data_IF_629503861799
#
_entry.id   IF_629503861799
#
_cell.length_a   1.000
_cell.length_b   1.000
_cell.length_c   1.000
_cell.angle_alpha   90.00
_cell.angle_beta   90.00
_cell.angle_gamma   90.00
#
_symmetry.space_group_name_H-M   'P 1'
#
loop_
_entity.id
_entity.type
_entity.pdbx_description
1 polymer ?
#
# COMPACT_ATOMS: atom_id res chain seq x y z
N UNK A 1 72.32 42.09 -15.04
CA UNK A 1 71.65 41.60 -16.42
C UNK A 1 72.18 40.42 -16.73
N UNK A 2 70.98 39.58 -16.88
CA UNK A 2 71.02 38.74 -17.55
C UNK A 2 70.22 37.59 -17.19
N UNK A 3 68.98 36.99 -17.94
CA UNK A 3 67.74 36.40 -17.99
C UNK A 3 67.11 35.08 -18.08
N UNK A 4 66.05 34.77 -17.95
CA UNK A 4 65.32 33.86 -18.37
C UNK A 4 65.96 32.63 -19.34
N UNK A 5 65.62 31.19 -18.83
CA UNK A 5 64.49 29.87 -20.06
C UNK A 5 64.27 28.72 -18.84
N UNK A 6 63.47 28.73 -18.61
CA UNK A 6 62.08 27.75 -19.02
C UNK A 6 62.24 26.46 -18.49
N UNK A 7 61.05 25.66 -18.69
CA UNK A 7 60.56 24.09 -18.89
C UNK A 7 61.36 23.38 -18.24
N UNK A 8 60.51 22.59 -16.56
CA UNK A 8 59.40 21.71 -16.53
C UNK A 8 59.67 20.07 -17.14
N UNK A 9 59.97 19.08 -16.26
CA UNK A 9 60.12 17.76 -16.27
C UNK A 9 60.26 17.60 -14.85
N UNK A 10 59.71 16.95 -14.08
CA UNK A 10 59.98 16.28 -12.57
C UNK A 10 58.32 15.61 -12.15
N UNK A 11 57.89 14.60 -12.04
CA UNK A 11 58.45 13.33 -11.87
C UNK A 11 57.52 12.23 -11.52
N UNK A 12 58.15 10.86 -12.43
CA UNK A 12 58.36 9.23 -11.82
C UNK A 12 57.85 9.24 -11.27
N UNK A 13 57.04 7.82 -11.77
CA UNK A 13 55.68 7.01 -11.10
C UNK A 13 57.01 5.86 -10.95
N UNK A 14 56.83 4.98 -9.15
CA UNK A 14 56.99 3.95 -9.34
C UNK A 14 56.05 3.17 -8.75
N UNK A 15 55.68 1.76 -10.14
CA UNK A 15 55.51 0.79 -9.87
C UNK A 15 56.14 -0.69 -9.44
N UNK A 16 55.38 -0.79 -8.25
CA UNK A 16 55.63 -1.96 -8.32
C UNK A 16 55.13 -2.25 -6.34
N UNK A 17 53.69 -3.44 -6.33
CA UNK A 17 53.77 -4.53 -5.41
C UNK A 17 53.40 -4.28 -4.19
N UNK A 18 52.32 -3.62 -3.79
CA UNK A 18 51.06 -4.09 -2.66
C UNK A 18 49.79 -4.39 -2.76
N UNK A 19 49.45 -5.27 -3.39
CA UNK A 19 47.80 -5.65 -3.27
C UNK A 19 47.04 -5.05 -1.87
N UNK A 20 46.18 -4.20 -2.72
CA UNK A 20 45.18 -2.84 -1.88
C UNK A 20 43.97 -2.97 -2.42
N UNK A 21 42.43 -3.65 -2.02
CA UNK A 21 41.58 -3.39 -2.44
C UNK A 21 41.01 -2.10 -3.14
N UNK A 22 40.91 -1.69 -4.44
CA UNK A 22 40.65 -0.43 -4.96
C UNK A 22 39.61 -0.94 -6.53
N UNK A 23 38.29 -1.94 -5.75
CA UNK A 23 37.32 -1.99 -6.31
C UNK A 23 35.85 -1.39 -5.99
N UNK A 24 35.90 -1.26 -4.75
CA UNK A 24 34.25 -1.08 -4.07
C UNK A 24 33.99 0.02 -4.24
N UNK A 25 34.58 1.24 -4.48
CA UNK A 25 34.00 2.90 -4.61
C UNK A 25 33.32 3.12 -5.84
N UNK A 26 34.00 2.36 -7.31
CA UNK A 26 33.43 2.86 -8.52
C UNK A 26 31.96 2.29 -8.45
N UNK A 27 31.53 1.11 -8.09
CA UNK A 27 30.37 0.06 -8.00
C UNK A 27 29.57 0.88 -7.56
N UNK A 28 29.96 1.61 -6.58
CA UNK A 28 28.45 2.06 -5.49
C UNK A 28 27.78 3.50 -6.80
N UNK A 29 28.14 4.43 -7.13
CA UNK A 29 28.16 5.11 -7.87
C UNK A 29 27.27 5.40 -9.02
N UNK A 30 27.88 3.83 -10.38
CA UNK A 30 27.19 3.55 -11.08
C UNK A 30 26.00 2.69 -10.65
N UNK A 31 25.45 2.24 -9.71
CA UNK A 31 24.53 1.26 -9.23
C UNK A 31 23.30 2.53 -9.69
N UNK A 32 23.78 3.84 -8.53
CA UNK A 32 22.82 4.76 -8.48
C UNK A 32 22.20 5.70 -9.83
N UNK A 33 23.17 5.16 -10.74
CA UNK A 33 22.89 5.52 -12.66
C UNK A 33 21.53 4.36 -13.01
N UNK A 34 21.94 3.11 -12.91
CA UNK A 34 21.34 1.99 -13.58
C UNK A 34 19.46 2.08 -13.72
N UNK A 35 18.76 2.92 -12.31
CA UNK A 35 17.35 2.90 -12.30
C UNK A 35 17.15 1.45 -11.82
N UNK A 36 17.69 0.28 -12.06
CA UNK A 36 16.75 -1.17 -11.58
C UNK A 36 16.34 -1.48 -10.55
N UNK A 37 17.33 -0.33 -9.33
CA UNK A 37 16.90 -1.03 -7.82
C UNK A 37 15.84 0.20 -7.33
N UNK A 38 15.62 0.58 -8.21
CA UNK A 38 14.22 2.05 -7.98
C UNK A 38 13.33 1.50 -7.20
N UNK A 39 12.45 0.46 -7.28
CA UNK A 39 11.87 -0.15 -6.46
C UNK A 39 11.81 -0.90 -5.21
N UNK A 40 13.22 -1.60 -5.14
CA UNK A 40 13.85 -2.05 -3.80
C UNK A 40 13.57 -1.09 -3.30
N UNK A 41 14.40 0.51 -3.68
CA UNK A 41 15.17 1.43 -2.69
C UNK A 41 13.81 2.09 -2.34
N UNK A 42 12.69 2.35 -3.04
CA UNK A 42 11.28 3.16 -3.05
C UNK A 42 10.63 1.89 -1.45
N UNK A 43 10.35 0.89 -2.10
CA UNK A 43 10.06 -0.06 -0.73
C UNK A 43 10.67 0.47 0.42
N UNK A 44 12.15 0.03 0.66
CA UNK A 44 13.03 0.13 1.82
C UNK A 44 12.68 1.99 2.18
N UNK A 45 12.28 2.61 1.64
CA UNK A 45 11.92 4.18 1.81
C UNK A 45 10.49 4.17 2.71
N UNK A 46 9.49 3.60 2.28
CA UNK A 46 8.29 3.33 2.64
C UNK A 46 8.12 2.66 3.87
N UNK A 47 8.70 1.60 3.96
CA UNK A 47 8.78 0.86 5.16
C UNK A 47 9.64 1.43 6.47
N UNK A 48 11.02 2.34 6.44
CA UNK A 48 11.31 3.29 6.99
C UNK A 48 10.07 4.16 7.65
N UNK A 49 9.53 4.48 6.69
CA UNK A 49 8.53 5.37 7.29
C UNK A 49 7.39 5.02 7.97
N UNK A 50 6.91 3.94 7.78
CA UNK A 50 5.92 3.02 8.66
C UNK A 50 6.19 2.72 9.80
N UNK A 51 7.64 2.16 9.73
CA UNK A 51 8.26 1.86 10.88
C UNK A 51 8.37 3.87 11.86
N UNK A 52 8.94 4.69 11.54
CA UNK A 52 8.54 5.71 12.36
C UNK A 52 7.31 6.14 12.46
N UNK A 53 6.30 6.24 11.87
CA UNK A 53 5.12 6.24 12.48
C UNK A 53 4.52 5.24 13.17
N UNK A 54 4.74 4.04 12.92
CA UNK A 54 4.07 3.06 14.02
C UNK A 54 4.67 3.07 15.40
N UNK A 55 6.10 3.87 15.51
CA UNK A 55 6.71 4.04 16.62
C UNK A 55 5.60 5.34 17.12
N UNK A 56 5.68 6.34 16.36
CA UNK A 56 4.77 7.59 17.21
C UNK A 56 3.24 7.45 17.65
N UNK A 57 2.73 6.35 16.90
CA UNK A 57 1.70 5.80 16.92
C UNK A 57 1.61 4.80 18.37
N UNK A 58 2.49 4.13 18.72
CA UNK A 58 2.40 3.17 20.18
C UNK A 58 2.49 4.69 20.71
N UNK A 59 3.44 5.44 20.95
CA UNK A 59 3.82 6.60 21.69
C UNK A 59 2.92 7.07 22.22
N UNK A 60 1.59 7.63 21.37
CA UNK A 60 0.78 8.45 21.58
C UNK A 60 -0.64 7.02 22.27
N UNK A 61 -0.85 6.12 21.79
CA UNK A 61 -1.71 4.94 22.79
C UNK A 61 -0.55 4.70 24.05
N UNK A 62 0.51 4.73 24.08
CA UNK A 62 0.53 5.36 25.79
C UNK A 62 0.54 6.14 26.65
N UNK A 63 0.02 7.55 26.00
CA UNK A 63 0.45 8.31 26.35
C UNK A 63 -1.36 8.30 27.01
N UNK A 64 -2.30 7.97 26.05
CA UNK A 64 -4.00 8.15 25.83
C UNK A 64 -4.38 6.99 26.96
N UNK A 65 -3.39 5.94 27.12
CA UNK A 65 -3.18 4.65 28.71
C UNK A 65 -3.06 5.65 29.44
N UNK A 66 -2.43 6.16 29.59
CA UNK A 66 -1.87 7.52 31.11
C UNK A 66 -2.78 8.12 31.20
N UNK A 67 -3.27 8.81 30.33
CA UNK A 67 -4.51 9.58 30.67
C UNK A 67 -6.24 9.28 30.63
N UNK A 68 -6.27 7.96 30.56
CA UNK A 68 -7.53 7.32 31.22
C UNK A 68 -7.19 7.04 32.45
N UNK A 69 -5.83 6.20 32.69
CA UNK A 69 -5.35 6.22 33.97
C UNK A 69 -5.95 6.93 34.44
N UNK A 70 -5.22 8.41 34.68
CA UNK A 70 -5.11 10.07 35.36
C UNK A 70 -6.69 10.35 35.48
N UNK A 71 -7.54 10.40 34.66
CA UNK A 71 -8.87 10.44 34.60
C UNK A 71 -9.33 9.22 35.06
N UNK A 72 -9.45 8.52 35.14
CA UNK A 72 -10.07 7.19 36.08
C UNK A 72 -9.71 7.30 37.59
N UNK A 73 -8.70 7.65 38.17
CA UNK A 73 -8.13 8.09 39.32
C UNK A 73 -8.67 9.17 39.59
N UNK A 74 -9.24 10.33 38.91
CA UNK A 74 -9.69 11.63 39.30
C UNK A 74 -11.35 11.81 39.12
N UNK A 75 -11.40 10.29 38.77
CA UNK A 75 -13.24 10.03 39.15
C UNK A 75 -13.36 9.14 40.32
N UNK A 76 -12.68 8.29 40.77
CA UNK A 76 -12.30 7.82 42.32
C UNK A 76 -11.87 9.07 43.23
N UNK A 77 -11.64 9.70 43.21
CA UNK A 77 -11.12 11.49 43.88
C UNK A 77 -12.31 12.35 43.94
N UNK A 78 -13.35 11.62 43.16
CA UNK A 78 -14.87 12.64 42.68
C UNK A 78 -14.31 14.11 42.29
N UNK A 79 -13.54 13.78 41.38
CA UNK A 79 -12.96 15.19 40.74
C UNK A 79 -13.28 15.21 38.85
N UNK A 80 -13.62 14.11 38.47
CA UNK A 80 -14.06 13.56 37.33
C UNK A 80 -15.35 13.35 36.56
N UNK A 81 -16.03 13.58 35.27
CA UNK A 81 -17.18 13.12 35.43
C UNK A 81 -17.07 11.60 35.15
N UNK A 82 -18.27 11.09 34.74
CA UNK A 82 -18.40 9.40 34.27
C UNK A 82 -18.16 9.85 32.51
N UNK A 83 -18.63 10.35 32.18
CA UNK A 83 -18.35 11.06 30.60
C UNK A 83 -17.53 11.32 30.00
N UNK A 84 -16.34 12.01 30.98
CA UNK A 84 -14.58 12.29 31.01
C UNK A 84 -13.89 10.96 30.78
N UNK A 85 -14.33 9.92 31.78
CA UNK A 85 -13.78 8.46 31.76
C UNK A 85 -14.37 7.69 30.74
N UNK A 86 -15.47 8.07 30.19
CA UNK A 86 -15.99 7.67 28.93
C UNK A 86 -15.15 8.12 27.98
N UNK A 87 -15.23 9.22 27.77
CA UNK A 87 -14.48 9.76 26.28
C UNK A 87 -12.84 9.72 26.76
N UNK A 88 -11.99 9.85 27.49
CA UNK A 88 -10.71 9.22 27.56
C UNK A 88 -10.86 7.49 27.33
N UNK A 89 -11.80 6.75 27.52
CA UNK A 89 -12.01 5.64 26.98
C UNK A 89 -11.86 5.51 25.75
N UNK A 90 -12.62 6.04 25.17
CA UNK A 90 -12.81 6.15 23.50
C UNK A 90 -11.64 6.40 22.84
N UNK A 91 -10.76 7.20 23.11
CA UNK A 91 -9.45 8.45 22.76
C UNK A 91 -8.38 6.89 22.86
N UNK A 92 -8.48 6.22 24.35
CA UNK A 92 -7.76 5.39 24.17
C UNK A 92 -7.47 4.71 23.24
N UNK A 93 -8.97 3.55 22.83
CA UNK A 93 -9.39 2.88 21.85
C UNK A 93 -9.29 3.00 20.34
N UNK A 94 -9.22 4.63 20.19
CA UNK A 94 -9.29 4.93 19.07
C UNK A 94 -7.30 4.87 19.09
N UNK A 95 -6.58 5.66 19.70
CA UNK A 95 -5.40 5.65 19.88
C UNK A 95 -4.45 3.90 19.56
N UNK A 96 -5.02 3.03 20.15
CA UNK A 96 -4.73 1.68 20.05
C UNK A 96 -4.85 0.98 18.81
N UNK A 97 -6.11 1.14 18.40
CA UNK A 97 -6.66 1.19 17.02
C UNK A 97 -5.62 1.69 15.64
N UNK A 98 -5.17 2.89 16.10
CA UNK A 98 -4.01 3.37 15.28
C UNK A 98 -2.91 2.86 15.21
N UNK A 99 -2.45 2.40 16.47
CA UNK A 99 -1.01 1.60 16.59
C UNK A 99 -1.27 0.30 16.06
N UNK A 100 -2.24 -0.30 16.12
CA UNK A 100 -2.20 -1.52 15.49
C UNK A 100 -2.32 -1.56 13.60
N UNK A 101 -3.23 -0.57 13.22
CA UNK A 101 -2.87 -0.23 11.94
C UNK A 101 -1.77 0.36 11.53
N UNK A 102 -0.88 1.13 12.18
CA UNK A 102 0.28 1.37 11.72
C UNK A 102 1.28 0.09 11.83
N UNK A 103 1.07 -0.68 12.48
CA UNK A 103 1.59 -1.98 13.23
C UNK A 103 1.34 -2.94 11.89
N UNK A 104 0.24 -3.03 10.70
CA UNK A 104 0.03 -3.97 10.19
C UNK A 104 0.62 -3.17 8.75
N UNK A 105 0.38 -2.02 8.64
CA UNK A 105 0.95 -1.64 7.59
C UNK A 105 2.93 -1.69 7.61
N UNK A 106 3.08 -1.27 8.88
CA UNK A 106 4.74 -1.96 8.66
C UNK A 106 5.13 -3.38 7.80
N UNK A 107 4.20 -4.35 8.75
CA UNK A 107 4.17 -5.45 7.82
C UNK A 107 4.06 -5.88 6.31
N UNK A 108 2.69 -5.25 6.04
CA UNK A 108 2.39 -4.74 4.60
C UNK A 108 3.64 -4.45 3.73
N UNK A 109 4.18 -3.29 4.74
CA UNK A 109 5.06 -2.56 3.11
C UNK A 109 6.57 -3.41 3.79
N UNK A 110 6.87 -4.75 4.76
CA UNK A 110 7.82 -5.45 4.32
C UNK A 110 7.75 -6.47 3.09
N UNK A 111 6.44 -7.01 3.51
CA UNK A 111 6.10 -7.68 1.99
C UNK A 111 5.88 -7.23 0.51
N UNK A 112 5.94 -5.96 1.04
CA UNK A 112 6.11 -4.95 -0.66
C UNK A 112 7.72 -5.38 -0.76
N UNK A 113 8.43 -5.24 -0.04
CA UNK A 113 9.89 -4.92 0.19
C UNK A 113 10.24 -5.93 -0.35
N UNK A 114 9.69 -7.41 0.18
CA UNK A 114 9.56 -8.87 -0.39
C UNK A 114 9.62 -9.11 -1.75
N UNK A 115 8.42 -8.64 -2.12
CA UNK A 115 7.96 -8.72 -3.46
C UNK A 115 9.08 -7.47 -4.56
N UNK A 116 9.09 -6.29 -3.75
CA UNK A 116 10.23 -6.08 -4.76
C UNK A 116 11.66 -6.30 -4.92
N UNK A 117 12.33 -6.92 -4.32
CA UNK A 117 13.60 -7.54 -4.48
C UNK A 117 13.53 -9.05 -5.16
N UNK A 118 11.93 -9.66 -4.80
CA UNK A 118 11.87 -10.81 -5.69
C UNK A 118 12.16 -10.18 -7.42
N UNK A 119 11.12 -9.03 -8.07
CA UNK A 119 11.18 -8.58 -9.06
C UNK A 119 12.38 -7.65 -9.40
N UNK A 120 13.33 -8.05 -9.14
CA UNK A 120 14.34 -7.36 -9.36
C UNK A 120 14.46 -7.64 -11.38
N UNK A 121 14.42 -6.60 -12.16
CA UNK A 121 14.37 -7.16 -13.31
C UNK A 121 15.92 -7.29 -13.96
N UNK A 122 15.68 -7.94 -14.73
CA UNK A 122 17.04 -8.53 -15.59
C UNK A 122 17.76 -7.76 -16.30
N UNK A 123 18.76 -7.43 -16.82
CA UNK A 123 19.53 -6.37 -17.42
C UNK A 123 18.79 -6.17 -18.57
N UNK A 124 17.91 -7.32 -19.74
CA UNK A 124 16.89 -6.73 -20.73
C UNK A 124 16.02 -6.54 -20.17
N UNK A 125 15.34 -6.32 -19.10
CA UNK A 125 13.73 -6.50 -19.11
C UNK A 125 14.19 -4.88 -18.66
N UNK A 126 12.81 -4.05 -19.15
CA UNK A 126 12.42 -2.64 -19.04
C UNK A 126 12.49 -2.27 -17.26
N UNK A 127 13.28 -0.86 -16.94
CA UNK A 127 13.53 -0.24 -15.74
C UNK A 127 12.42 -0.33 -15.24
N UNK A 128 12.00 -0.16 -13.85
CA UNK A 128 10.88 0.12 -12.78
C UNK A 128 10.39 1.09 -13.19
N UNK A 129 11.04 2.30 -13.71
CA UNK A 129 10.20 3.62 -13.99
C UNK A 129 9.31 3.45 -15.22
N UNK A 130 9.78 2.72 -16.31
CA UNK A 130 10.01 2.57 -18.10
C UNK A 130 8.49 1.66 -17.52
N UNK A 131 8.75 0.79 -16.96
CA UNK A 131 7.22 -0.39 -16.70
C UNK A 131 6.23 0.48 -16.19
N UNK A 132 6.51 1.43 -15.16
CA UNK A 132 5.41 2.27 -14.72
C UNK A 132 4.76 3.16 -14.95
N UNK A 133 5.79 4.27 -16.17
CA UNK A 133 5.27 4.83 -17.68
C UNK A 133 4.29 4.11 -18.50
N UNK A 134 4.50 3.00 -18.88
CA UNK A 134 3.62 2.36 -19.68
C UNK A 134 2.43 1.63 -18.91
N UNK A 135 2.49 1.16 -17.55
CA UNK A 135 1.30 1.26 -16.92
C UNK A 135 0.96 2.18 -16.95
N UNK A 136 0.64 3.46 -16.35
CA UNK A 136 0.21 5.05 -16.99
C UNK A 136 -0.27 5.18 -18.05
N UNK A 137 0.65 4.96 -18.92
CA UNK A 137 0.23 5.37 -20.58
C UNK A 137 -1.25 3.97 -20.75
N UNK A 138 -1.28 2.51 -20.70
CA UNK A 138 -1.96 1.66 -20.58
C UNK A 138 -3.48 2.22 -19.89
N UNK A 139 -3.67 3.00 -18.78
CA UNK A 139 -4.73 3.43 -18.21
C UNK A 139 -5.53 5.04 -19.30
N UNK A 140 -4.67 5.38 -19.61
CA UNK A 140 -4.44 6.43 -20.05
C UNK A 140 -5.37 6.13 -21.42
N UNK A 141 -4.95 5.34 -22.57
CA UNK A 141 -4.98 4.72 -23.58
C UNK A 141 -6.90 4.26 -23.36
N UNK A 142 -6.69 3.62 -21.97
CA UNK A 142 -8.29 2.83 -21.67
C UNK A 142 -9.03 4.11 -21.62
N UNK A 143 -8.73 4.79 -21.21
CA UNK A 143 -9.93 5.96 -20.69
C UNK A 143 -10.04 6.60 -22.36
N UNK A 144 -8.98 6.96 -23.06
CA UNK A 144 -9.15 7.13 -24.18
C UNK A 144 -10.84 6.75 -25.18
N UNK A 145 -10.70 5.83 -25.16
CA UNK A 145 -11.66 4.96 -25.97
C UNK A 145 -12.66 5.54 -25.27
N UNK A 146 -13.35 5.53 -24.08
CA UNK A 146 -14.79 5.98 -23.88
C UNK A 146 -14.44 7.51 -24.18
N UNK A 147 -13.32 8.60 -24.27
CA UNK A 147 -13.45 9.71 -25.10
C UNK A 147 -13.77 9.90 -26.95
N UNK A 148 -13.83 8.42 -27.49
CA UNK A 148 -13.17 9.03 -29.17
C UNK A 148 -14.06 7.66 -29.80
N UNK A 149 -14.26 6.94 -29.25
CA UNK A 149 -15.57 5.66 -29.37
C UNK A 149 -16.60 6.41 -29.23
N UNK A 150 -17.75 6.58 -30.29
CA UNK A 150 -19.36 6.98 -30.16
C UNK A 150 -19.92 5.56 -29.40
N UNK A 151 -19.76 4.13 -29.86
CA UNK A 151 -20.61 3.81 -29.06
C UNK A 151 -20.08 3.25 -27.55
N UNK A 152 -19.29 3.75 -26.79
CA UNK A 152 -18.96 3.45 -25.64
C UNK A 152 -19.40 4.74 -25.01
N UNK A 153 -19.42 5.92 -25.90
CA UNK A 153 -19.81 7.62 -25.18
C UNK A 153 -21.45 6.86 -25.08
N UNK A 154 -22.46 6.86 -26.01
CA UNK A 154 -23.92 6.49 -25.80
C UNK A 154 -23.75 5.39 -24.93
N UNK A 155 -23.06 4.16 -24.74
CA UNK A 155 -23.59 3.37 -23.66
C UNK A 155 -23.09 3.82 -22.65
N UNK A 156 -21.64 4.35 -22.01
CA UNK A 156 -21.41 5.12 -20.83
C UNK A 156 -21.12 5.77 -20.81
N UNK A 157 -22.23 7.27 -20.69
CA UNK A 157 -22.32 8.63 -20.69
C UNK A 157 -21.67 9.28 -19.70
N UNK A 158 -21.84 8.15 -18.45
CA UNK A 158 -20.94 8.21 -16.87
C UNK A 158 -19.81 8.58 -16.90
N UNK A 159 -19.21 7.74 -18.04
CA UNK A 159 -17.77 8.02 -17.72
C UNK A 159 -17.30 9.42 -18.27
N UNK A 160 -17.86 10.08 -18.82
CA UNK A 160 -17.35 11.48 -19.30
C UNK A 160 -18.19 12.29 -18.86
N UNK A 161 -18.96 12.28 -17.63
CA UNK A 161 -19.83 13.11 -17.56
C UNK A 161 -18.92 13.66 -15.67
N UNK A 162 -18.28 14.82 -15.90
CA UNK A 162 -17.49 15.20 -14.52
C UNK A 162 -18.78 15.17 -13.38
N UNK A 163 -19.45 15.39 -13.87
CA UNK A 163 -20.88 15.54 -12.60
C UNK A 163 -21.20 14.66 -11.45
N UNK A 164 -20.29 13.07 -12.44
CA UNK A 164 -20.42 11.67 -11.87
C UNK A 164 -19.43 11.58 -10.68
N UNK A 165 -19.26 11.52 -9.48
CA UNK A 165 -18.51 11.39 -8.57
C UNK A 165 -17.04 10.58 -8.67
N UNK A 166 -17.79 9.59 -9.70
CA UNK A 166 -16.47 8.38 -9.67
C UNK A 166 -15.62 8.91 -11.02
N UNK A 167 -16.20 9.44 -11.66
CA UNK A 167 -15.65 10.56 -12.94
C UNK A 167 -14.76 11.53 -12.48
N UNK A 168 -15.07 12.03 -11.50
CA UNK A 168 -14.65 13.51 -10.93
C UNK A 168 -13.20 12.91 -9.95
N UNK A 169 -13.41 11.84 -9.54
CA UNK A 169 -12.50 10.80 -8.24
C UNK A 169 -11.07 10.89 -9.35
N UNK A 170 -11.94 10.08 -10.53
CA UNK A 170 -10.51 9.28 -11.69
C UNK A 170 -9.50 10.82 -12.07
N UNK A 171 -10.68 12.01 -12.68
CA UNK A 171 -9.69 13.09 -13.71
C UNK A 171 -9.32 13.87 -12.54
N UNK A 172 -9.05 13.79 -10.67
CA UNK A 172 -8.10 14.36 -9.88
C UNK A 172 -7.34 12.96 -9.48
N UNK A 173 -7.06 12.50 -9.85
CA UNK A 173 -5.95 10.86 -9.79
C UNK A 173 -5.41 11.05 -11.39
N UNK A 174 -6.18 11.16 -12.09
CA UNK A 174 -5.02 11.34 -13.15
C UNK A 174 -4.51 12.95 -13.39
N UNK A 175 -4.75 13.89 -13.12
CA UNK A 175 -4.17 15.05 -12.64
C UNK A 175 -2.98 14.96 -11.61
N UNK A 176 -2.79 14.03 -10.51
CA UNK A 176 -2.49 14.00 -8.96
C UNK A 176 -0.94 12.88 -10.26
N UNK A 177 -1.69 11.59 -11.21
CA UNK A 177 -0.80 11.06 -11.51
C UNK A 177 0.37 11.62 -12.35
N UNK A 178 -0.34 12.62 -13.43
CA UNK A 178 0.54 13.48 -14.45
C UNK A 178 1.74 14.38 -14.01
N UNK A 179 1.46 14.79 -12.43
CA UNK A 179 2.25 15.52 -11.36
C UNK A 179 3.16 14.85 -10.85
N UNK A 180 2.90 14.01 -10.44
CA UNK A 180 3.83 12.77 -10.11
C UNK A 180 5.04 11.97 -11.03
N UNK A 181 4.29 12.39 -12.58
CA UNK A 181 5.22 11.90 -13.30
C UNK A 181 6.34 12.65 -13.58
N UNK A 182 6.19 13.95 -13.42
CA UNK A 182 6.44 14.88 -13.68
C UNK A 182 7.61 15.53 -13.11
N UNK A 183 7.72 15.23 -11.57
CA UNK A 183 8.44 14.79 -10.56
C UNK A 183 9.51 14.08 -10.87
N UNK A 184 9.07 12.63 -11.31
CA UNK A 184 9.70 11.32 -11.08
C UNK A 184 10.40 11.81 -12.85
N UNK A 185 10.31 12.60 -13.85
CA UNK A 185 10.78 12.41 -14.85
C UNK A 185 12.05 13.06 -14.73
N UNK A 186 12.56 13.53 -13.83
CA UNK A 186 13.88 14.40 -14.08
C UNK A 186 14.86 13.52 -13.42
N UNK A 187 16.36 14.11 -14.27
CA UNK A 187 17.78 13.97 -13.97
C UNK A 187 18.04 12.52 -13.48
N UNK A 188 17.54 12.55 -12.35
CA UNK A 188 17.88 11.35 -11.32
C UNK A 188 16.24 11.56 -10.33
N UNK A 189 15.75 9.91 -10.54
CA UNK A 189 14.05 9.65 -9.60
C UNK A 189 15.02 9.50 -8.80
N UNK A 190 14.42 9.98 -7.89
CA UNK A 190 14.44 9.47 -5.98
C UNK A 190 13.50 8.52 -5.90
N UNK A 191 14.03 7.62 -4.66
CA UNK A 191 13.09 6.79 -4.38
C UNK A 191 11.80 7.23 -3.78
N UNK A 192 12.04 8.27 -3.06
CA UNK A 192 10.21 9.00 -2.83
C UNK A 192 9.64 9.13 -3.86
N UNK A 193 10.13 10.00 -4.85
CA UNK A 193 9.35 10.66 -5.87
C UNK A 193 8.96 9.35 -7.10
N UNK A 194 9.80 8.27 -6.70
CA UNK A 194 8.98 6.58 -7.65
C UNK A 194 8.22 6.67 -6.96
N UNK A 195 8.02 6.23 -5.48
CA UNK A 195 6.97 5.89 -4.53
C UNK A 195 5.47 6.74 -4.68
N UNK A 196 5.58 7.91 -4.85
CA UNK A 196 4.62 8.60 -5.39
C UNK A 196 4.05 8.51 -6.39
N UNK A 197 4.85 8.50 -8.01
CA UNK A 197 4.35 8.31 -8.83
C UNK A 197 4.17 6.83 -9.07
N UNK A 198 4.56 5.57 -8.47
CA UNK A 198 3.61 4.09 -8.14
C UNK A 198 2.67 4.98 -7.62
N UNK A 199 2.71 5.25 -6.73
CA UNK A 199 1.24 4.83 -5.88
C UNK A 199 0.11 6.04 -5.67
N UNK A 200 0.60 7.03 -7.09
CA UNK A 200 -0.23 7.81 -7.93
C UNK A 200 -1.32 6.95 -8.86
N UNK A 201 -0.31 5.85 -9.60
CA UNK A 201 -0.44 5.23 -10.91
C UNK A 201 -1.66 4.18 -10.10
N UNK A 202 -1.58 3.78 -9.49
CA UNK A 202 -2.34 2.91 -8.49
C UNK A 202 -3.57 3.49 -8.06
N UNK A 203 -3.71 4.91 -7.63
CA UNK A 203 -4.81 5.75 -7.28
C UNK A 203 -5.03 5.53 -8.63
N UNK A 204 -5.25 6.42 -9.43
CA UNK A 204 -5.34 6.48 -10.86
C UNK A 204 -6.16 5.17 -11.26
N UNK A 205 -5.79 4.29 -11.52
CA UNK A 205 -6.17 2.67 -12.02
C UNK A 205 -7.56 2.28 -11.31
N UNK A 206 -7.55 2.46 -9.58
CA UNK A 206 -8.36 1.95 -8.49
C UNK A 206 -9.15 3.12 -9.25
N UNK A 207 -9.15 4.46 -9.15
CA UNK A 207 -10.20 5.45 -9.31
C UNK A 207 -11.24 5.48 -11.49
N UNK A 208 -9.99 4.42 -12.23
CA UNK A 208 -10.79 4.65 -13.54
C UNK A 208 -11.98 2.98 -12.95
N UNK A 209 -11.64 1.98 -12.14
CA UNK A 209 -12.29 1.08 -12.04
C UNK A 209 -13.51 1.31 -11.79
N UNK A 210 -13.36 1.90 -10.25
CA UNK A 210 -14.17 2.50 -9.56
C UNK A 210 -15.46 3.70 -10.55
N UNK A 211 -14.70 4.10 -11.64
CA UNK A 211 -16.11 4.91 -12.52
C UNK A 211 -16.35 3.91 -13.47
N UNK A 212 -15.90 2.93 -13.91
CA UNK A 212 -16.27 1.93 -15.30
C UNK A 212 -17.40 1.03 -14.43
N UNK A 213 -17.12 0.88 -13.28
CA UNK A 213 -18.07 0.09 -12.47
C UNK A 213 -19.27 0.80 -12.47
N UNK A 214 -18.88 2.21 -11.79
CA UNK A 214 -19.85 3.07 -11.70
C UNK A 214 -20.97 3.26 -12.68
N UNK A 215 -20.03 3.77 -13.89
CA UNK A 215 -21.36 3.42 -15.60
C UNK A 215 -21.48 2.29 -15.68
N UNK A 216 -21.26 1.22 -15.58
CA UNK A 216 -22.15 -0.19 -15.81
C UNK A 216 -22.86 -0.45 -14.75
N UNK A 217 -22.68 0.28 -13.76
CA UNK A 217 -24.60 0.51 -12.57
C UNK A 217 -25.39 0.89 -13.31
N UNK A 218 -25.32 1.87 -13.86
CA UNK A 218 -25.94 3.06 -14.28
C UNK A 218 -26.69 2.44 -15.59
N UNK A 219 -25.81 1.77 -16.34
CA UNK A 219 -26.54 1.18 -17.50
C UNK A 219 -27.05 -0.45 -17.22
N UNK A 220 -27.17 -0.62 -16.44
CA UNK A 220 -27.98 -2.04 -15.93
C UNK A 220 -27.45 -3.22 -16.20
N UNK A 221 -25.84 -3.07 -16.44
CA UNK A 221 -24.80 -4.92 -16.70
C UNK A 221 -24.27 -4.67 -15.33
N UNK A 222 -24.14 -3.93 -13.89
CA UNK A 222 -23.63 -4.33 -13.08
C UNK A 222 -24.42 -4.60 -11.57
N UNK A 223 -24.46 -5.26 -10.49
CA UNK A 223 -25.20 -5.18 -9.36
C UNK A 223 -24.80 -4.02 -9.03
N UNK A 224 -25.52 -2.72 -8.39
CA UNK A 224 -25.37 -2.11 -7.47
C UNK A 224 -24.23 -2.69 -6.48
N UNK A 225 -23.36 -1.97 -5.41
CA UNK A 225 -22.75 -2.44 -4.54
C UNK A 225 -23.52 -2.78 -3.49
N UNK A 226 -23.53 -4.00 -2.62
CA UNK A 226 -24.53 -4.51 -1.60
C UNK A 226 -24.71 -3.21 -0.68
N UNK A 227 -25.93 -2.88 -0.16
CA UNK A 227 -25.97 -2.02 0.84
C UNK A 227 -25.30 -2.42 2.59
N UNK A 228 -24.95 -2.17 3.22
CA UNK A 228 -24.75 -2.68 4.73
C UNK A 228 -25.61 -3.33 5.31
N UNK A 229 -26.74 -3.04 4.85
CA UNK A 229 -28.18 -3.97 5.47
C UNK A 229 -27.62 -5.13 4.36
N UNK A 230 -27.80 -5.03 3.57
CA UNK A 230 -27.19 -6.67 2.45
C UNK A 230 -26.22 -7.19 2.94
N UNK A 231 -25.09 -6.77 2.66
CA UNK A 231 -24.19 -6.93 3.67
C UNK A 231 -24.29 -7.87 5.03
N UNK A 232 -24.57 -6.80 6.38
CA UNK A 232 -25.38 -7.60 7.47
C UNK A 232 -25.87 -8.80 7.43
N UNK A 233 -27.35 -8.51 6.32
CA UNK A 233 -28.18 -9.73 6.38
C UNK A 233 -27.23 -10.97 5.99
N UNK A 234 -26.32 -10.79 4.78
CA UNK A 234 -25.71 -12.13 4.40
C UNK A 234 -24.65 -12.72 5.64
N UNK A 235 -23.82 -11.78 6.18
CA UNK A 235 -23.14 -12.15 7.46
C UNK A 235 -24.45 -12.80 8.61
N UNK A 236 -25.25 -12.45 8.85
CA UNK A 236 -26.06 -13.64 9.40
C UNK A 236 -26.86 -14.31 9.09
N UNK A 237 -26.65 -14.81 7.61
CA UNK A 237 -27.15 -15.77 6.92
C UNK A 237 -26.35 -16.98 6.85
N UNK A 238 -24.99 -16.66 6.98
CA UNK A 238 -23.68 -17.15 7.01
C UNK A 238 -23.48 -17.76 8.41
N UNK A 239 -23.86 -16.82 9.35
CA UNK A 239 -23.80 -16.96 10.39
C UNK A 239 -24.54 -18.06 10.94
N UNK A 240 -25.83 -18.07 10.75
CA UNK A 240 -26.81 -18.98 10.84
C UNK A 240 -26.60 -20.61 10.14
N UNK A 241 -25.86 -20.59 9.29
CA UNK A 241 -26.04 -21.81 8.56
C UNK A 241 -24.56 -22.32 9.01
N UNK A 242 -23.12 -21.59 9.61
CA UNK A 242 -22.35 -22.32 10.11
C UNK A 242 -23.13 -23.07 11.50
N UNK A 243 -23.99 -22.41 12.19
CA UNK A 243 -24.37 -23.04 13.76
C UNK A 243 -25.30 -24.10 13.48
N UNK A 244 -26.32 -24.14 11.83
CA UNK A 244 -26.80 -25.23 11.73
C UNK A 244 -26.27 -26.38 11.14
N UNK A 245 -24.95 -26.17 10.60
CA UNK A 245 -23.98 -27.17 10.24
C UNK A 245 -22.66 -27.66 11.93
N UNK A 246 -23.00 -26.80 12.32
CA UNK A 246 -22.48 -27.27 13.88
C UNK A 246 -23.12 -27.91 14.53
N UNK A 247 -24.49 -27.98 13.99
CA UNK A 247 -25.17 -28.52 15.54
C UNK A 247 -25.49 -30.10 14.82
N UNK A 248 -25.83 -30.03 13.47
CA UNK A 248 -26.05 -31.18 12.79
C UNK A 248 -24.37 -32.26 12.90
N UNK A 249 -23.56 -31.43 12.57
CA UNK A 249 -22.04 -32.23 13.11
C UNK A 249 -21.94 -32.97 14.58
N UNK A 250 -22.52 -31.84 15.57
CA UNK A 250 -22.99 -32.29 16.78
C UNK A 250 -23.84 -33.74 17.09
N UNK A 251 -25.08 -33.43 16.45
CA UNK A 251 -25.81 -34.54 16.26
C UNK A 251 -26.22 -35.90 15.69
N UNK A 252 -24.96 -35.93 14.94
CA UNK A 252 -24.27 -36.72 14.36
C UNK A 252 -23.24 -37.75 14.71
N UNK A 253 -22.13 -36.58 15.74
CA UNK A 253 -21.32 -37.60 16.61
C UNK A 253 -22.06 -38.06 17.96
N UNK A 254 -23.02 -37.53 18.39
CA UNK A 254 -23.92 -38.14 19.30
C UNK A 254 -24.58 -39.62 18.88
N UNK A 255 -24.90 -39.42 17.96
CA UNK A 255 -25.85 -40.71 17.21
C UNK A 255 -24.71 -41.92 16.99
N UNK A 256 -23.57 -41.35 16.51
CA UNK A 256 -22.35 -42.45 16.12
C UNK A 256 -21.63 -42.84 17.52
N UNK A 257 -21.90 -42.13 18.78
CA UNK A 257 -21.95 -42.76 20.36
C UNK A 257 -22.66 -43.46 20.48
N UNK A 258 -23.92 -43.35 20.40
CA UNK A 258 -25.07 -44.02 20.46
C UNK A 258 -24.61 -45.50 19.80
N UNK A 259 -24.89 -45.57 18.40
CA UNK A 259 -24.55 -46.82 17.71
C UNK A 259 -23.16 -47.75 18.23
N UNK A 260 -22.31 -46.95 18.45
CA UNK A 260 -21.31 -47.34 19.31
C UNK A 260 -21.76 -48.26 20.60
N UNK A 261 -22.77 -48.07 21.26
CA UNK A 261 -22.48 -48.48 22.55
C UNK A 261 -23.43 -49.24 22.41
N UNK A 262 -24.49 -49.88 21.37
CA UNK A 262 -25.54 -50.28 21.01
C UNK A 262 -24.57 -51.77 20.09
N UNK A 263 -23.34 -51.95 19.75
CA UNK A 263 -23.13 -53.09 18.96
C UNK A 263 -22.29 -53.85 20.56
N UNK A 264 -23.28 -54.99 20.38
CA UNK A 264 -22.83 -55.99 20.94
C UNK A 264 -21.85 -56.79 20.47
N UNK A 265 -20.83 -57.04 21.62
CA UNK A 265 -19.70 -58.51 21.31
C UNK A 265 -20.18 -59.54 20.17
N UNK A 266 -20.18 -59.30 19.26
CA UNK A 266 -20.53 -61.07 18.84
C UNK A 266 -19.29 -61.58 17.80
N UNK A 267 -19.19 -62.29 19.48
CA UNK A 267 -18.09 -63.63 19.10
C UNK A 267 -19.12 -64.86 17.89
#
# INVERSE_FOLDING_TARGET
>A
MDPLLLIEWWWIAPVAAGGVAAGGIGMRRRSMKSGRRLAVDAARHDLRQAQQLATERRMAARLARAEYARVSAERSARRATPEQVAAAKRMLREKENDAKAAAADVRAKQVRLSAARAALPAASAPRPLERLQAEHDAITARWMRYETDASLQIAYPAMTDVKQPATAAYLRAAGAAVDARRAASGKVTTPAEFAAYRDAVADLERAFEAAEYAARVQAGEAPAAPTWQDAAQDMLSRSAEAFDRAAGAAASAFAAWNERKQRPDKR
#
